data_IF_628088129487
#
_entry.id   IF_628088129487
#
_cell.length_a   1.000
_cell.length_b   1.000
_cell.length_c   1.000
_cell.angle_alpha   90.00
_cell.angle_beta   90.00
_cell.angle_gamma   90.00
#
_symmetry.space_group_name_H-M   'P 1'
#
loop_
_entity.id
_entity.type
_entity.pdbx_description
1 polymer ?
#
# COMPACT_ATOMS: atom_id res chain seq x y z
N UNK A 1 2.97 3.72 -27.28
CA UNK A 1 4.87 5.34 -27.51
C UNK A 1 5.67 4.50 -26.02
N UNK A 2 6.85 4.41 -25.99
CA UNK A 2 7.65 3.45 -24.99
C UNK A 2 7.08 4.45 -23.88
N UNK A 3 6.79 6.21 -23.19
CA UNK A 3 6.04 6.52 -22.43
C UNK A 3 4.86 5.98 -22.05
N UNK A 4 3.68 5.61 -22.79
CA UNK A 4 2.68 4.56 -22.39
C UNK A 4 3.44 3.10 -21.81
N UNK A 5 4.65 2.06 -22.45
CA UNK A 5 4.85 1.00 -21.63
C UNK A 5 5.53 1.16 -20.35
N UNK A 6 6.33 2.84 -20.17
CA UNK A 6 6.33 2.48 -18.88
C UNK A 6 5.69 2.90 -18.07
N UNK A 7 4.49 3.67 -17.88
CA UNK A 7 3.16 3.76 -17.10
C UNK A 7 3.09 2.46 -16.77
N UNK A 8 2.60 1.28 -17.76
CA UNK A 8 2.49 -0.20 -17.14
C UNK A 8 3.22 -1.04 -16.39
N UNK A 9 4.65 -0.60 -16.46
CA UNK A 9 5.65 -1.86 -16.46
C UNK A 9 6.14 -1.27 -15.14
N UNK A 10 6.63 -0.08 -15.21
CA UNK A 10 7.44 0.69 -14.43
C UNK A 10 7.12 0.02 -12.78
N UNK A 11 7.96 -0.36 -12.07
CA UNK A 11 7.60 -0.75 -10.83
C UNK A 11 7.28 0.57 -9.70
N UNK A 12 8.26 1.52 -9.70
CA UNK A 12 8.07 2.71 -9.06
C UNK A 12 7.29 3.67 -9.16
N UNK A 13 6.76 3.15 -10.91
CA UNK A 13 5.11 4.11 -10.71
C UNK A 13 3.87 3.37 -10.24
N UNK A 14 4.25 2.01 -10.47
CA UNK A 14 3.21 0.80 -9.26
C UNK A 14 3.29 1.35 -7.78
N UNK A 15 4.00 1.17 -7.67
CA UNK A 15 4.52 1.43 -5.84
C UNK A 15 3.71 3.00 -5.71
N UNK A 16 3.81 4.39 -6.49
CA UNK A 16 3.40 5.39 -5.90
C UNK A 16 1.67 5.32 -5.98
N UNK A 17 1.49 4.38 -7.11
CA UNK A 17 0.06 4.05 -7.48
C UNK A 17 -0.93 3.16 -5.86
N UNK A 18 -0.17 2.20 -5.58
CA UNK A 18 -0.18 1.56 -4.50
C UNK A 18 -0.61 2.39 -3.21
N UNK A 19 0.56 3.61 -2.57
CA UNK A 19 0.80 4.40 -1.83
C UNK A 19 -0.93 5.71 -2.05
N UNK A 20 -0.95 6.02 -2.79
CA UNK A 20 -2.23 7.07 -3.96
C UNK A 20 -3.28 6.00 -3.02
N UNK A 21 -3.62 4.75 -3.91
CA UNK A 21 -4.70 3.93 -2.75
C UNK A 21 -5.11 3.61 -1.78
N UNK A 22 -3.66 3.16 -0.80
CA UNK A 22 -3.88 3.32 0.50
C UNK A 22 -4.35 4.74 0.94
N UNK A 23 -3.54 5.85 0.72
CA UNK A 23 -4.29 7.12 1.33
C UNK A 23 -6.23 7.13 1.38
N UNK A 24 -6.31 6.98 -0.26
CA UNK A 24 -7.49 6.74 -0.27
C UNK A 24 -8.62 5.96 0.21
N UNK A 25 -8.05 4.64 0.73
CA UNK A 25 -8.50 3.82 1.74
C UNK A 25 -8.66 4.71 3.08
N UNK A 26 -7.56 5.39 3.21
CA UNK A 26 -7.70 5.74 4.92
C UNK A 26 -8.94 7.08 4.41
N UNK A 27 -9.05 8.18 4.00
CA UNK A 27 -10.24 8.54 3.72
C UNK A 27 -11.31 8.11 3.54
N UNK A 28 -11.72 6.98 3.03
CA UNK A 28 -12.86 5.91 3.22
C UNK A 28 -13.07 5.24 4.73
N UNK A 29 -12.09 5.10 5.45
CA UNK A 29 -11.64 4.89 6.79
C UNK A 29 -12.52 5.73 7.53
N UNK A 30 -12.02 6.81 7.78
CA UNK A 30 -12.40 8.40 7.98
C UNK A 30 -13.65 8.60 7.58
N UNK A 31 -14.66 8.68 6.74
CA UNK A 31 -16.00 8.89 6.44
C UNK A 31 -16.33 7.45 7.29
N UNK A 32 -15.86 6.22 6.82
CA UNK A 32 -16.85 5.55 7.71
C UNK A 32 -17.13 5.45 9.64
N UNK A 33 -15.86 6.76 10.11
CA UNK A 33 -15.64 6.86 11.51
C UNK A 33 -17.04 7.83 11.79
N UNK A 34 -18.35 8.17 10.81
CA UNK A 34 -19.17 8.91 11.00
C UNK A 34 -20.47 8.18 10.93
N UNK A 35 -20.63 6.54 11.12
CA UNK A 35 -21.16 6.01 10.83
C UNK A 35 -21.35 5.26 12.04
N UNK A 36 -22.51 4.48 12.58
CA UNK A 36 -22.42 3.23 13.92
C UNK A 36 -21.50 1.79 13.65
N UNK A 37 -20.43 1.63 14.25
CA UNK A 37 -19.75 0.68 14.16
C UNK A 37 -21.22 -0.49 14.72
N UNK A 38 -20.74 -1.63 13.94
CA UNK A 38 -21.70 -2.82 14.50
C UNK A 38 -20.80 -3.69 14.76
N UNK A 39 -20.78 -4.98 15.57
CA UNK A 39 -19.94 -5.75 15.36
C UNK A 39 -20.78 -6.96 16.15
N UNK A 40 -20.18 -8.06 16.08
CA UNK A 40 -20.51 -9.55 16.45
C UNK A 40 -19.56 -10.54 17.10
N UNK A 41 -19.39 -10.77 17.97
CA UNK A 41 -18.49 -11.55 19.14
C UNK A 41 -19.44 -13.08 18.84
N UNK A 42 -18.25 -13.53 18.52
CA UNK A 42 -19.07 -15.05 19.30
C UNK A 42 -17.45 -16.18 19.57
N UNK A 43 -17.77 -16.89 20.87
CA UNK A 43 -16.89 -17.33 21.79
C UNK A 43 -17.47 -18.58 22.00
N UNK A 44 -16.33 -19.44 22.52
CA UNK A 44 -16.52 -20.58 23.22
C UNK A 44 -15.54 -20.84 24.05
N UNK A 45 -15.98 -20.93 25.32
CA UNK A 45 -14.50 -21.44 26.56
C UNK A 45 -14.88 -22.55 27.50
N UNK A 46 -14.26 -23.26 27.26
CA UNK A 46 -13.76 -24.45 28.16
C UNK A 46 -12.97 -24.38 29.28
N UNK A 47 -13.79 -24.66 30.61
CA UNK A 47 -12.78 -24.16 31.89
C UNK A 47 -12.84 -25.62 32.54
N UNK A 48 -11.82 -25.92 33.10
CA UNK A 48 -12.03 -26.83 34.67
C UNK A 48 -11.53 -25.94 35.40
N UNK A 49 -12.28 -27.16 36.62
CA UNK A 49 -12.19 -26.74 38.24
C UNK A 49 -11.70 -27.97 38.65
N UNK A 50 -10.80 -28.08 39.20
CA UNK A 50 -10.19 -28.87 40.77
C UNK A 50 -10.68 -28.45 41.75
N UNK A 51 -10.66 -29.16 42.45
CA UNK A 51 -11.36 -29.74 43.83
C UNK A 51 -10.39 -29.01 45.00
N UNK A 52 -9.54 -28.05 45.13
CA UNK A 52 -8.61 -27.67 45.70
C UNK A 52 -8.76 -25.77 46.04
N UNK A 53 -9.77 -25.96 46.91
CA UNK A 53 -10.58 -24.66 47.67
C UNK A 53 -10.41 -24.90 49.02
N UNK A 54 -9.31 -24.00 49.65
CA UNK A 54 -9.49 -24.02 51.42
C UNK A 54 -10.46 -23.52 52.23
N UNK A 55 -11.24 -23.25 51.13
CA UNK A 55 -12.77 -22.36 51.78
C UNK A 55 -13.81 -23.75 51.68
N UNK A 56 -14.07 -24.23 52.86
CA UNK A 56 -15.20 -25.62 53.52
C UNK A 56 -16.13 -24.65 53.67
N UNK A 57 -17.18 -24.13 52.92
CA UNK A 57 -18.78 -24.50 53.22
C UNK A 57 -19.48 -25.21 52.41
N UNK A 58 -19.67 -26.55 52.54
CA UNK A 58 -21.05 -27.62 52.64
C UNK A 58 -21.78 -27.30 51.39
N UNK A 59 -21.17 -27.02 50.29
CA UNK A 59 -22.28 -27.06 49.06
C UNK A 59 -21.68 -27.26 47.76
N UNK A 60 -21.80 -28.49 47.85
CA UNK A 60 -21.37 -29.38 46.50
C UNK A 60 -19.80 -28.84 45.58
N UNK A 61 -19.03 -29.95 45.67
CA UNK A 61 -18.05 -30.13 45.60
C UNK A 61 -17.85 -30.55 44.32
N UNK A 62 -18.48 -30.03 43.01
CA UNK A 62 -18.57 -30.13 41.74
C UNK A 62 -17.26 -29.88 40.97
N UNK A 63 -16.07 -30.99 41.18
CA UNK A 63 -14.95 -31.02 40.04
C UNK A 63 -16.02 -31.21 38.72
N UNK A 64 -15.72 -30.52 37.68
CA UNK A 64 -16.01 -30.39 35.78
C UNK A 64 -15.52 -29.75 35.19
N UNK A 65 -15.49 -30.55 34.36
CA UNK A 65 -15.40 -29.31 32.98
C UNK A 65 -16.43 -28.69 32.49
N UNK A 66 -16.29 -27.24 31.87
CA UNK A 66 -17.62 -26.90 31.50
C UNK A 66 -17.62 -25.85 30.21
N UNK A 67 -18.05 -25.97 29.54
CA UNK A 67 -17.98 -25.44 28.05
C UNK A 67 -19.12 -24.15 28.33
N UNK A 68 -18.42 -22.98 27.96
CA UNK A 68 -19.66 -21.48 27.98
C UNK A 68 -19.61 -21.05 26.27
N UNK A 69 -20.74 -21.04 25.90
CA UNK A 69 -20.78 -20.60 24.49
C UNK A 69 -21.64 -19.04 24.80
N UNK A 70 -20.63 -18.13 24.09
CA UNK A 70 -20.99 -16.84 23.77
C UNK A 70 -21.68 -16.29 22.68
N UNK A 71 -22.22 -15.04 22.56
CA UNK A 71 -22.52 -14.52 21.26
C UNK A 71 -23.13 -12.76 21.81
N UNK A 72 -23.07 -12.19 21.25
CA UNK A 72 -22.98 -10.73 21.70
C UNK A 72 -22.84 -10.29 20.52
N UNK A 73 -23.84 -8.97 19.86
CA UNK A 73 -23.65 -7.98 18.90
C UNK A 73 -23.60 -6.68 19.56
N UNK A 74 -22.45 -6.05 19.52
CA UNK A 74 -22.23 -4.42 19.58
C UNK A 74 -22.73 -3.48 18.79
N UNK A 75 -23.19 -2.18 18.93
CA UNK A 75 -23.50 -1.15 18.27
C UNK A 75 -22.47 0.11 19.03
N UNK A 76 -21.44 0.69 18.44
CA UNK A 76 -20.89 1.84 18.83
C UNK A 76 -20.93 3.03 18.03
N UNK A 77 -21.34 4.27 18.81
CA UNK A 77 -21.23 5.51 17.69
C UNK A 77 -20.83 6.86 18.83
N UNK A 78 -20.12 7.69 18.09
CA UNK A 78 -19.70 8.80 18.40
C UNK A 78 -20.00 10.16 17.75
N UNK A 79 -21.05 11.06 18.27
CA UNK A 79 -21.59 11.88 17.76
C UNK A 79 -20.29 13.38 17.52
N UNK A 80 -20.27 13.87 16.50
CA UNK A 80 -19.37 14.73 16.19
C UNK A 80 -19.08 16.16 16.90
N UNK A 81 -19.11 16.50 17.54
CA UNK A 81 -19.93 17.77 19.08
C UNK A 81 -18.87 18.50 18.51
N UNK A 82 -17.27 18.31 18.64
CA UNK A 82 -16.52 19.36 18.94
C UNK A 82 -15.87 19.51 17.46
N UNK A 83 -16.09 18.56 16.31
CA UNK A 83 -15.64 18.53 15.06
C UNK A 83 -13.97 17.33 14.40
N UNK A 84 -13.94 16.81 15.46
CA UNK A 84 -13.03 16.03 15.46
C UNK A 84 -12.58 15.14 14.61
N UNK A 85 -13.75 14.42 14.35
CA UNK A 85 -14.12 13.59 13.42
C UNK A 85 -14.24 14.26 11.77
N UNK A 86 -14.87 15.61 11.63
CA UNK A 86 -14.35 16.43 10.19
C UNK A 86 -12.71 16.74 10.32
N UNK A 87 -12.11 16.99 11.10
CA UNK A 87 -10.81 17.20 10.94
C UNK A 87 -9.91 16.56 10.89
N UNK A 88 -10.36 14.90 11.16
CA UNK A 88 -9.47 14.15 10.52
C UNK A 88 -9.89 13.54 9.26
N UNK A 89 -11.19 13.69 8.64
CA UNK A 89 -11.31 13.53 7.47
C UNK A 89 -10.66 14.61 6.40
N UNK A 90 -10.83 15.48 6.98
CA UNK A 90 -10.03 16.66 6.08
C UNK A 90 -8.53 16.66 6.19
N UNK A 91 -7.53 16.10 7.31
CA UNK A 91 -6.68 15.65 7.14
C UNK A 91 -6.02 14.89 6.18
N UNK A 92 -6.71 13.59 6.71
CA UNK A 92 -6.92 12.21 5.11
C UNK A 92 -7.45 12.66 3.95
N UNK A 93 -7.88 13.78 3.67
CA UNK A 93 -8.01 13.58 2.20
C UNK A 93 -6.94 14.65 1.97
N UNK A 94 -6.33 15.76 3.03
CA UNK A 94 -5.26 16.28 2.11
C UNK A 94 -4.15 15.59 2.24
N UNK A 95 -3.85 14.35 3.24
CA UNK A 95 -2.88 13.87 2.44
C UNK A 95 -3.24 12.35 1.03
N UNK A 96 -4.55 12.43 1.12
CA UNK A 96 -4.42 11.84 -0.28
C UNK A 96 -4.36 12.61 -1.39
N UNK A 97 -4.52 13.70 -1.29
CA UNK A 97 -4.49 15.12 -2.20
C UNK A 97 -2.50 14.76 -2.59
N UNK A 98 -1.71 14.95 -1.37
CA UNK A 98 -0.39 14.99 -1.06
C UNK A 98 -0.10 13.59 -2.19
N UNK A 99 -0.69 12.35 -1.75
CA UNK A 99 0.07 10.86 -2.39
C UNK A 99 -0.28 11.06 -4.16
N UNK A 100 -1.81 11.41 -4.23
CA UNK A 100 -1.63 11.75 -6.13
C UNK A 100 -0.75 12.91 -6.59
N UNK A 101 -0.43 13.91 -5.82
CA UNK A 101 0.61 14.71 -6.43
C UNK A 101 2.45 13.74 -6.50
N UNK A 102 2.49 13.38 -5.23
CA UNK A 102 3.79 12.37 -5.61
C UNK A 102 3.80 11.43 -6.77
N UNK A 103 2.51 10.46 -7.05
CA UNK A 103 2.18 9.88 -8.04
C UNK A 103 2.14 10.25 -9.05
N UNK A 104 1.71 11.73 -9.46
CA UNK A 104 2.35 12.47 -10.69
C UNK A 104 3.38 12.73 -10.79
N UNK A 105 4.49 13.66 -9.75
CA UNK A 105 5.60 13.97 -9.70
C UNK A 105 6.39 12.50 -10.22
N UNK A 106 6.47 11.72 -9.41
CA UNK A 106 7.06 9.96 -9.93
C UNK A 106 6.60 9.57 -11.45
N UNK A 107 5.58 9.97 -11.84
CA UNK A 107 5.35 9.28 -13.35
C UNK A 107 6.52 10.62 -14.35
N UNK A 108 6.20 11.99 -13.71
CA UNK A 108 6.72 12.65 -14.24
C UNK A 108 8.56 12.49 -14.80
N UNK A 109 9.22 12.08 -13.63
CA UNK A 109 10.48 12.00 -13.29
C UNK A 109 11.11 10.84 -14.18
N UNK A 110 10.19 9.46 -14.11
CA UNK A 110 10.71 7.94 -15.04
C UNK A 110 10.42 8.55 -16.27
N UNK A 111 9.40 9.75 -16.85
CA UNK A 111 9.11 10.06 -17.88
C UNK A 111 10.69 10.76 -18.78
N UNK A 112 10.99 11.93 -17.56
CA UNK A 112 12.06 12.63 -17.72
C UNK A 112 13.18 11.44 -17.96
N UNK A 113 13.53 10.60 -17.44
CA UNK A 113 14.41 9.31 -17.31
C UNK A 113 14.61 8.87 -18.52
N UNK A 114 13.14 8.05 -19.25
CA UNK A 114 13.52 7.65 -20.36
C UNK A 114 13.93 8.49 -21.40
N UNK A 115 13.17 9.44 -21.40
CA UNK A 115 13.74 10.82 -22.23
C UNK A 115 15.47 10.42 -22.90
N UNK A 116 16.03 11.08 -21.61
CA UNK A 116 17.59 11.15 -21.15
C UNK A 116 17.73 9.49 -21.75
N UNK A 117 17.47 8.79 -21.27
CA UNK A 117 18.02 7.09 -21.57
C UNK A 117 17.86 7.22 -22.94
N UNK A 118 16.78 7.70 -23.64
CA UNK A 118 16.39 7.51 -25.24
C UNK A 118 17.51 8.61 -26.29
N UNK A 119 17.64 9.46 -25.64
CA UNK A 119 18.71 10.55 -26.40
C UNK A 119 20.13 10.11 -26.37
N UNK A 120 20.44 9.23 -24.95
CA UNK A 120 21.78 8.91 -25.02
C UNK A 120 21.81 7.49 -26.09
N UNK A 121 21.40 6.67 -26.25
CA UNK A 121 20.70 5.51 -26.49
C UNK A 121 21.21 6.28 -28.03
N UNK A 122 21.09 6.92 -28.95
CA UNK A 122 20.83 7.68 -29.72
C UNK A 122 22.25 8.62 -30.41
N UNK A 123 22.81 9.05 -29.23
CA UNK A 123 24.36 9.98 -29.51
C UNK A 123 25.49 8.76 -29.34
N UNK A 124 25.11 7.90 -28.37
CA UNK A 124 25.71 6.32 -29.32
C UNK A 124 26.02 5.82 -30.45
N UNK A 125 24.81 5.72 -30.67
CA UNK A 125 24.50 4.62 -32.19
C UNK A 125 25.26 5.57 -32.97
N UNK A 126 24.97 7.08 -32.94
CA UNK A 126 25.49 7.97 -33.90
C UNK A 126 27.22 7.86 -33.89
N UNK A 127 27.80 8.21 -32.36
CA UNK A 127 29.61 7.55 -32.40
C UNK A 127 29.63 6.34 -33.08
N UNK A 128 28.91 5.28 -32.50
CA UNK A 128 29.14 4.19 -33.21
C UNK A 128 29.19 3.86 -35.26
N UNK A 129 27.93 4.22 -35.63
CA UNK A 129 28.36 4.72 -37.03
C UNK A 129 29.20 5.72 -37.28
N UNK A 130 29.80 6.78 -37.10
CA UNK A 130 30.90 7.36 -37.18
C UNK A 130 32.16 6.45 -37.12
N UNK A 131 32.56 5.73 -35.92
CA UNK A 131 34.02 4.32 -35.90
C UNK A 131 33.57 3.58 -36.85
N UNK A 132 32.36 3.15 -37.20
CA UNK A 132 32.77 2.02 -38.17
C UNK A 132 32.66 2.52 -39.72
N UNK A 133 32.39 3.88 -39.93
CA UNK A 133 32.76 4.47 -41.09
C UNK A 133 34.10 4.93 -41.14
N UNK A 134 35.39 5.11 -40.13
CA UNK A 134 36.26 5.35 -39.98
C UNK A 134 36.93 4.01 -40.59
N UNK A 135 36.90 2.95 -39.70
CA UNK A 135 37.56 1.46 -39.98
C UNK A 135 37.25 1.04 -41.39
N UNK A 136 35.98 1.17 -41.73
CA UNK A 136 35.99 0.78 -43.37
C UNK A 136 36.70 1.70 -44.54
N UNK A 137 37.23 3.11 -43.95
CA UNK A 137 38.22 3.79 -44.53
C UNK A 137 39.00 2.91 -44.54
N UNK A 138 40.06 2.90 -43.22
CA UNK A 138 41.36 2.43 -43.22
C UNK A 138 41.05 1.19 -43.70
N UNK A 139 40.31 0.12 -43.62
CA UNK A 139 40.52 -1.24 -44.24
C UNK A 139 40.40 -1.12 -46.04
N UNK A 140 39.92 0.18 -46.37
CA UNK A 140 40.27 0.47 -48.04
C UNK A 140 41.39 1.08 -48.38
N UNK A 141 41.81 1.98 -47.35
CA UNK A 141 43.61 2.72 -47.88
C UNK A 141 44.30 1.39 -47.36
N UNK A 142 44.06 0.22 -46.83
CA UNK A 142 45.13 -0.57 -46.71
C UNK A 142 45.16 -1.91 -48.01
N UNK A 143 43.90 -2.07 -48.67
CA UNK A 143 44.06 -2.71 -49.86
C UNK A 143 44.22 -2.13 -51.24
N UNK A 144 44.86 -0.68 -51.34
CA UNK A 144 44.92 -0.06 -52.20
C UNK A 144 46.54 0.13 -51.88
N UNK A 145 47.05 -0.10 -51.27
CA UNK A 145 48.85 -0.39 -50.93
C UNK A 145 49.37 -1.46 -51.13
#
# INVERSE_FOLDING_TARGET
GLVNQLNASNQTVAQADAQYRQARALVRNARGAFFPTVDLTVGKTRSSQGTGSSSSSLSSSSSGIRDTYNAQAGVSWEADVWGKLRRTLEADEASAQASFADLAAMRLSQQSELVQNYLQLRVIDEQKRLLQTTVDNYQRSLKMT
#
